data_IF_913921799542
#
_entry.id   IF_913921799542
#
_cell.length_a   1.000
_cell.length_b   1.000
_cell.length_c   1.000
_cell.angle_alpha   90.00
_cell.angle_beta   90.00
_cell.angle_gamma   90.00
#
_symmetry.space_group_name_H-M   'P 1'
#
loop_
_entity.id
_entity.type
_entity.pdbx_description
1 polymer ?
#
# COMPACT_ATOMS: atom_id res chain seq x y z
N UNK A 1 41.06 -19.36 -12.16
CA UNK A 1 39.81 -18.61 -12.03
C UNK A 1 38.97 -19.20 -11.38
N UNK A 2 39.01 -18.95 -9.88
CA UNK A 2 38.33 -19.21 -8.99
C UNK A 2 37.35 -17.70 -8.38
N UNK A 3 37.69 -16.18 -8.57
CA UNK A 3 37.46 -15.67 -8.00
C UNK A 3 35.81 -15.00 -8.53
N UNK A 4 35.67 -15.08 -9.87
CA UNK A 4 34.53 -15.18 -10.79
C UNK A 4 33.23 -16.00 -10.14
N UNK A 5 33.54 -17.29 -9.60
CA UNK A 5 32.79 -17.83 -9.44
C UNK A 5 31.98 -17.44 -7.81
N UNK A 6 33.11 -17.23 -7.10
CA UNK A 6 32.26 -16.25 -5.97
C UNK A 6 31.53 -15.24 -6.21
N UNK A 7 32.06 -14.16 -7.24
CA UNK A 7 31.06 -13.43 -7.32
C UNK A 7 29.71 -13.35 -7.98
N UNK A 8 29.96 -14.59 -8.69
CA UNK A 8 28.39 -15.23 -9.37
C UNK A 8 27.24 -15.45 -8.35
N UNK A 9 28.18 -16.60 -7.35
CA UNK A 9 27.20 -17.23 -6.50
C UNK A 9 26.91 -15.75 -5.52
N UNK A 10 27.76 -15.02 -5.11
CA UNK A 10 27.21 -13.99 -4.15
C UNK A 10 26.16 -13.16 -4.67
N UNK A 11 25.93 -13.28 -6.40
CA UNK A 11 25.05 -11.99 -7.22
C UNK A 11 23.95 -12.83 -6.96
N UNK A 12 23.93 -14.23 -7.15
CA UNK A 12 22.38 -15.34 -7.35
C UNK A 12 21.79 -15.63 -5.96
N UNK A 13 22.56 -15.22 -4.46
CA UNK A 13 21.79 -14.91 -3.39
C UNK A 13 21.53 -13.73 -3.54
N UNK A 14 22.02 -12.38 -3.66
CA UNK A 14 21.25 -11.08 -3.58
C UNK A 14 20.07 -10.95 -4.77
N UNK A 15 20.05 -12.03 -5.57
CA UNK A 15 18.62 -11.65 -6.84
C UNK A 15 17.94 -12.50 -6.14
N UNK A 16 17.65 -13.84 -5.36
CA UNK A 16 17.11 -15.27 -4.89
C UNK A 16 16.66 -14.16 -3.66
N UNK A 17 17.07 -13.13 -2.96
CA UNK A 17 16.64 -12.41 -1.45
C UNK A 17 15.67 -11.25 -2.03
N UNK A 18 16.17 -10.33 -3.56
CA UNK A 18 15.25 -9.33 -3.88
C UNK A 18 14.30 -9.88 -4.44
N UNK A 19 13.75 -11.28 -4.81
CA UNK A 19 12.99 -11.57 -6.13
C UNK A 19 11.92 -12.32 -4.77
N UNK A 20 12.20 -12.70 -3.38
CA UNK A 20 11.58 -13.06 -2.38
C UNK A 20 10.84 -11.60 -1.75
N UNK A 21 11.73 -10.87 -1.71
CA UNK A 21 11.24 -9.28 -0.79
C UNK A 21 10.82 -9.14 -1.80
N UNK A 22 10.53 -8.58 -3.31
CA UNK A 22 10.01 -7.89 -4.27
C UNK A 22 8.17 -8.77 -4.49
N UNK A 23 8.04 -9.85 -4.46
CA UNK A 23 7.00 -11.00 -4.23
C UNK A 23 6.27 -10.84 -3.36
N UNK A 24 6.69 -10.65 -1.72
CA UNK A 24 5.64 -10.51 -0.74
C UNK A 24 5.60 -8.89 -1.07
N UNK A 25 6.18 -8.02 -1.22
CA UNK A 25 5.27 -6.84 -1.76
C UNK A 25 4.53 -6.51 -2.87
N UNK A 26 4.69 -7.30 -4.14
CA UNK A 26 4.14 -7.48 -4.52
C UNK A 26 2.41 -8.00 -4.08
N UNK A 27 2.23 -9.45 -3.49
CA UNK A 27 1.18 -9.94 -2.85
C UNK A 27 0.96 -10.02 -1.67
N UNK A 28 0.61 -8.36 -1.09
CA UNK A 28 0.82 -8.38 0.57
C UNK A 28 -0.44 -9.68 1.33
N UNK A 29 0.05 -10.07 2.34
CA UNK A 29 -1.01 -11.31 2.94
C UNK A 29 -2.06 -9.53 3.34
N UNK A 30 -2.23 -8.84 3.49
CA UNK A 30 -3.18 -7.54 4.49
C UNK A 30 -2.99 -6.63 3.11
N UNK A 31 -4.22 -6.13 2.51
CA UNK A 31 -4.24 -4.43 2.22
C UNK A 31 -2.98 -3.80 2.36
N UNK A 32 -2.31 -3.31 1.60
CA UNK A 32 -0.85 -1.94 1.59
C UNK A 32 -1.43 -0.57 1.34
N UNK A 33 -1.57 0.65 2.40
CA UNK A 33 -1.53 1.52 1.54
C UNK A 33 -0.31 2.19 1.40
N UNK A 34 0.19 2.40 0.13
CA UNK A 34 1.67 2.96 -0.32
C UNK A 34 1.33 4.72 -0.09
N UNK A 35 1.99 5.64 0.10
CA UNK A 35 2.08 7.02 0.44
C UNK A 35 3.10 7.40 -0.16
N UNK A 36 2.78 8.24 -1.35
CA UNK A 36 4.11 9.04 -2.17
C UNK A 36 4.69 9.86 -1.48
N UNK A 37 5.87 9.38 -1.19
CA UNK A 37 6.46 10.85 0.14
C UNK A 37 7.74 11.05 -0.71
N UNK A 38 7.87 11.47 -1.91
CA UNK A 38 8.78 12.41 -2.70
C UNK A 38 8.54 14.00 -2.18
N UNK A 39 9.86 14.68 -2.76
CA UNK A 39 9.49 15.75 -2.65
C UNK A 39 8.78 16.97 -3.32
N UNK A 40 7.92 16.27 -4.31
CA UNK A 40 6.92 16.60 -4.99
C UNK A 40 5.62 16.61 -4.24
N UNK A 41 5.37 15.19 -3.64
CA UNK A 41 4.35 14.95 -2.61
C UNK A 41 4.66 15.47 -1.57
N UNK A 42 5.45 15.89 -1.20
CA UNK A 42 5.59 16.49 0.26
C UNK A 42 5.27 17.81 0.01
N UNK A 43 5.68 19.15 -0.97
CA UNK A 43 4.95 20.25 -0.80
C UNK A 43 3.89 20.31 -1.22
N UNK A 44 3.26 19.05 -2.11
CA UNK A 44 1.60 18.84 -2.03
C UNK A 44 1.17 18.74 -0.21
N UNK A 45 1.52 18.31 0.71
CA UNK A 45 0.82 18.04 1.66
C UNK A 45 0.99 16.29 2.40
N UNK A 46 1.84 16.36 1.98
CA UNK A 46 1.78 14.21 1.95
C UNK A 46 1.94 13.59 3.18
N UNK A 47 2.88 14.78 3.65
CA UNK A 47 2.75 14.29 5.42
C UNK A 47 1.61 14.32 6.30
N UNK A 48 0.80 15.47 5.78
CA UNK A 48 -0.53 15.30 6.57
C UNK A 48 -1.23 14.46 6.24
N UNK A 49 -1.90 14.15 4.89
CA UNK A 49 -2.30 12.94 4.33
C UNK A 49 -1.84 11.68 4.90
N UNK A 50 -0.84 11.36 5.02
CA UNK A 50 -0.52 10.40 5.80
C UNK A 50 -0.72 10.11 7.41
N UNK A 51 -0.13 11.23 8.18
CA UNK A 51 -0.66 11.41 9.11
C UNK A 51 -2.62 11.35 9.29
N UNK A 52 -3.38 11.84 8.75
CA UNK A 52 -4.58 11.93 8.25
C UNK A 52 -4.99 10.16 8.07
N UNK A 53 -4.43 9.57 7.35
CA UNK A 53 -4.68 8.50 6.73
C UNK A 53 -4.46 7.08 8.00
N UNK A 54 -3.39 7.31 8.60
CA UNK A 54 -2.79 6.42 10.00
C UNK A 54 -4.28 6.74 11.07
N UNK A 55 -4.25 8.28 11.34
CA UNK A 55 -5.29 8.42 12.52
C UNK A 55 -6.77 7.70 11.57
N UNK A 56 -7.25 7.56 10.91
CA UNK A 56 -8.37 7.18 10.34
C UNK A 56 -8.34 4.88 10.52
N UNK A 57 -7.11 4.31 9.83
CA UNK A 57 -6.26 2.84 10.35
C UNK A 57 -6.67 2.93 11.72
N UNK A 58 -6.12 3.60 12.45
CA UNK A 58 -6.02 3.34 14.13
C UNK A 58 -7.58 3.35 14.60
N UNK A 59 -7.87 4.34 14.20
CA UNK A 59 -9.76 4.88 15.03
C UNK A 59 -10.29 3.36 14.31
N UNK A 60 -10.40 3.04 13.31
CA UNK A 60 -11.71 1.84 12.83
C UNK A 60 -10.29 -0.04 13.55
N UNK A 61 -9.42 0.85 13.47
CA UNK A 61 -8.59 -1.03 13.96
C UNK A 61 -8.79 -2.06 12.73
N UNK A 62 -8.17 -0.86 11.74
CA UNK A 62 -8.43 -1.95 10.61
C UNK A 62 -6.94 -2.16 9.92
N UNK A 63 -7.07 -4.14 9.65
CA UNK A 63 -5.45 -4.57 9.26
C UNK A 63 -5.68 -4.13 7.92
N UNK A 64 -4.63 -3.11 7.90
CA UNK A 64 -3.67 -2.43 6.75
C UNK A 64 -2.51 -2.13 7.21
N UNK A 65 -1.56 -2.20 5.91
CA UNK A 65 0.14 -2.12 6.37
C UNK A 65 -0.17 -0.52 5.52
N UNK A 66 0.93 0.19 6.47
CA UNK A 66 1.26 1.09 6.06
C UNK A 66 2.64 0.93 5.24
N UNK A 67 2.59 1.86 3.83
CA UNK A 67 4.64 1.57 2.99
C UNK A 67 4.14 3.19 2.89
N UNK A 68 5.59 3.16 2.64
CA UNK A 68 6.05 4.78 1.79
C UNK A 68 6.84 4.44 0.32
N UNK A 69 6.29 5.02 -0.55
CA UNK A 69 6.86 5.21 -1.84
C UNK A 69 7.32 6.81 -3.08
N UNK A 70 8.09 6.55 -3.59
CA UNK A 70 8.00 7.22 -4.88
C UNK A 70 6.86 7.59 -5.43
N UNK A 71 6.61 8.98 -5.96
CA UNK A 71 5.55 9.11 -6.93
C UNK A 71 6.12 8.51 -8.16
N UNK A 72 5.02 8.09 -8.86
CA UNK A 72 4.93 7.04 -10.72
C UNK A 72 5.53 8.26 -11.30
N UNK A 73 6.01 9.84 -11.21
CA UNK A 73 6.31 10.43 -12.03
C UNK A 73 5.03 11.31 -12.79
N UNK A 74 3.73 11.20 -12.27
CA UNK A 74 3.15 11.74 -12.36
C UNK A 74 2.12 12.47 -11.73
N UNK A 75 3.13 13.74 -11.70
CA UNK A 75 3.35 14.95 -10.59
C UNK A 75 1.88 15.79 -10.46
N UNK A 76 1.07 15.81 -11.47
CA UNK A 76 -0.29 16.61 -11.21
C UNK A 76 -1.40 15.71 -10.61
N UNK A 77 -1.03 14.62 -9.97
CA UNK A 77 -2.23 14.01 -9.14
C UNK A 77 -1.57 13.67 -7.31
N UNK A 78 -0.38 14.50 -7.07
CA UNK A 78 0.24 14.68 -5.86
C UNK A 78 -0.85 15.37 -5.13
N UNK A 79 -1.16 14.86 -3.92
CA UNK A 79 -0.33 13.44 -2.93
C UNK A 79 -1.08 12.44 -3.62
N UNK A 80 -0.58 11.19 -4.06
CA UNK A 80 -0.96 9.92 -4.14
C UNK A 80 -0.84 9.25 -3.14
N UNK A 81 -1.90 8.35 -3.49
CA UNK A 81 -1.62 7.13 -2.11
C UNK A 81 -2.32 5.96 -3.45
N UNK A 82 -1.67 4.87 -2.88
CA UNK A 82 -1.96 3.03 -3.92
C UNK A 82 -2.03 2.53 -2.74
N UNK A 83 -3.39 1.69 -3.10
CA UNK A 83 -3.72 0.17 -2.32
C UNK A 83 -3.40 -0.63 -3.34
N UNK A 84 -2.44 -1.68 -2.68
CA UNK A 84 -2.12 -2.95 -2.78
C UNK A 84 -2.97 -4.04 -2.05
N UNK A 85 -3.89 -4.81 -3.00
CA UNK A 85 -4.84 -5.76 -2.47
C UNK A 85 -4.17 -7.09 -2.13
N UNK A 86 -4.61 -8.17 -1.33
CA UNK A 86 -3.85 -9.18 -1.69
C UNK A 86 -4.26 -10.72 -2.39
N UNK A 87 -4.75 -9.92 -3.21
CA UNK A 87 -5.08 -10.61 -4.89
C UNK A 87 -4.16 -10.01 -5.90
N UNK A 88 -3.19 -8.96 -5.56
CA UNK A 88 -2.09 -8.35 -6.56
C UNK A 88 -3.01 -7.25 -7.25
N UNK A 89 -4.17 -6.65 -7.00
CA UNK A 89 -4.73 -5.63 -7.48
C UNK A 89 -4.55 -4.52 -6.85
N UNK A 90 -3.90 -3.61 -7.79
CA UNK A 90 -3.41 -2.11 -7.15
C UNK A 90 -4.56 -0.81 -7.65
N UNK A 91 -4.48 -0.17 -6.60
CA UNK A 91 -5.48 1.36 -7.26
C UNK A 91 -4.80 2.40 -6.81
N UNK A 92 -4.67 3.34 -7.84
CA UNK A 92 -3.90 4.47 -7.37
C UNK A 92 -5.01 5.97 -7.33
N UNK A 93 -5.03 6.28 -5.98
CA UNK A 93 -5.64 7.58 -5.83
C UNK A 93 -5.05 8.93 -5.85
N UNK A 94 -5.49 9.73 -5.97
CA UNK A 94 -4.77 11.31 -6.47
C UNK A 94 -5.41 12.04 -7.18
N UNK A 95 -5.68 13.85 -6.29
CA UNK A 95 -4.94 14.51 -5.45
C UNK A 95 -5.74 13.85 -4.33
N UNK A 96 -5.04 12.92 -3.24
CA UNK A 96 -5.64 12.96 -2.36
C UNK A 96 -5.58 13.78 -0.91
N UNK A 97 -6.10 14.50 -0.32
CA UNK A 97 -6.02 15.43 0.63
C UNK A 97 -6.44 15.25 2.00
N UNK A 98 -5.91 15.76 3.71
CA UNK A 98 -6.42 15.11 4.67
C UNK A 98 -7.55 14.83 4.63
N UNK A 99 -8.47 16.02 4.04
CA UNK A 99 -9.95 16.28 4.76
C UNK A 99 -10.99 14.91 3.82
N UNK A 100 -9.93 14.20 2.42
CA UNK A 100 -10.78 13.38 1.95
C UNK A 100 -10.74 11.73 2.64
N UNK A 101 -10.18 11.67 4.00
CA UNK A 101 -10.43 10.52 4.94
C UNK A 101 -12.03 10.63 5.23
N UNK A 102 -12.96 11.53 4.96
CA UNK A 102 -14.07 11.02 5.28
C UNK A 102 -15.25 11.04 3.93
N UNK A 103 -14.82 11.26 2.78
CA UNK A 103 -15.22 10.91 1.61
C UNK A 103 -14.38 9.84 0.73
N UNK A 104 -14.62 8.41 0.58
CA UNK A 104 -14.35 7.58 -0.11
C UNK A 104 -15.34 7.95 -2.04
N UNK A 105 -14.63 9.04 -2.29
CA UNK A 105 -15.37 9.31 -3.65
C UNK A 105 -15.14 8.03 -5.06
N UNK A 106 -15.22 6.85 -4.40
CA UNK A 106 -15.06 5.66 -5.30
C UNK A 106 -15.36 4.31 -4.50
N UNK A 107 -16.22 3.28 -5.51
CA UNK A 107 -16.74 1.87 -5.33
C UNK A 107 -15.74 0.89 -4.36
N UNK A 108 -15.12 1.75 -3.59
CA UNK A 108 -14.06 0.96 -2.78
C UNK A 108 -14.72 0.07 -1.54
N UNK A 109 -15.83 0.66 -1.03
CA UNK A 109 -16.68 0.12 0.52
C UNK A 109 -17.52 -1.46 0.06
N UNK A 110 -17.24 -1.59 -1.69
CA UNK A 110 -17.88 -3.09 -1.74
C UNK A 110 -17.00 -4.11 -1.62
N UNK A 111 -15.93 -4.30 -1.49
CA UNK A 111 -14.68 -5.09 -1.65
C UNK A 111 -13.85 -5.30 -0.57
N UNK A 112 -13.70 -4.48 0.19
CA UNK A 112 -13.36 -4.39 1.73
C UNK A 112 -14.43 -4.77 2.67
N UNK A 113 -14.34 -6.02 2.73
CA UNK A 113 -15.69 -6.64 4.10
C UNK A 113 -15.83 -6.19 5.34
N UNK A 114 -16.85 -5.21 5.16
CA UNK A 114 -17.13 -4.83 6.39
C UNK A 114 -17.55 -5.95 7.36
N UNK A 115 -16.49 -5.41 8.53
CA UNK A 115 -16.11 -6.55 9.61
C UNK A 115 -17.57 -7.43 10.50
N UNK A 116 -18.80 -6.25 10.24
CA UNK A 116 -19.77 -6.45 10.44
C UNK A 116 -20.62 -7.02 9.84
N UNK A 117 -20.30 -7.76 8.72
CA UNK A 117 -20.91 -8.45 7.75
C UNK A 117 -20.45 -9.92 8.01
N UNK A 118 -19.32 -10.18 8.19
CA UNK A 118 -18.40 -11.63 8.51
C UNK A 118 -19.25 -12.54 9.91
N UNK A 119 -19.62 -11.44 11.05
CA UNK A 119 -20.27 -11.68 11.87
C UNK A 119 -22.50 -12.47 12.24
N UNK A 120 -22.89 -12.04 10.80
CA UNK A 120 -24.35 -12.31 11.23
C UNK A 120 -24.46 -13.83 10.20
N UNK A 121 -23.52 -14.03 9.42
CA UNK A 121 -23.93 -15.81 8.78
C UNK A 121 -23.44 -16.95 9.42
N UNK A 122 -23.73 -16.90 10.96
CA UNK A 122 -23.13 -17.91 11.34
C UNK A 122 -24.01 -18.70 12.30
N UNK A 123 -25.13 -17.74 12.21
CA UNK A 123 -26.62 -18.40 12.66
C UNK A 123 -27.62 -18.78 11.51
N UNK A 124 -28.05 -19.88 11.08
CA UNK A 124 -29.57 -20.47 11.23
C UNK A 124 -29.22 -21.73 10.36
N UNK A 125 -29.58 -22.93 11.11
CA UNK A 125 -30.01 -23.88 10.65
C UNK A 125 -29.70 -24.89 9.29
#
# INVERSE_FOLDING_TARGET
MPESDIALQKYDALRERADAEYAAWRNPERPRIDIAMDTSSLANGARATGIAIHRVISERNAAVDMGQVHGYGMQWIHPSVQITFPNGETVLYGPVRPEDERRPRGRARRRCGDPQHLARRGDLH
#
